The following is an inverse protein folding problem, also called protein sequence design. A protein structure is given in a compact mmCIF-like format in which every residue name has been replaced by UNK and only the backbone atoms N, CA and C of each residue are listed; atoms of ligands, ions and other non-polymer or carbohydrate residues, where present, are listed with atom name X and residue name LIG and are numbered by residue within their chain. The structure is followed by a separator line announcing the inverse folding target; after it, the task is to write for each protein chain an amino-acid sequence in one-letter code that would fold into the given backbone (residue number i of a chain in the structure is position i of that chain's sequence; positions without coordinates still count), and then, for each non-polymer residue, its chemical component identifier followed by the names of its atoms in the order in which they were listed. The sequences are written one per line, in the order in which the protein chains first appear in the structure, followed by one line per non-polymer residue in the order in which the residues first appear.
data_IF_212107241263
#
_entry.id   IF_212107241263
#
_cell.length_a   1.000
_cell.length_b   1.000
_cell.length_c   1.000
_cell.angle_alpha   90.00
_cell.angle_beta   90.00
_cell.angle_gamma   90.00
#
_symmetry.space_group_name_H-M   'P 1'
#
loop_
_entity.id
_entity.type
_entity.pdbx_description
1 polymer ?
#
# COMPACT_ATOMS: atom_id res chain seq x y z
N UNK A 1 -1.00 -3.91 -6.77
CA UNK A 1 -0.38 -5.08 -6.61
C UNK A 1 -1.80 -5.77 -6.20
N UNK A 2 -1.34 -7.10 -6.92
CA UNK A 2 -2.47 -8.27 -6.30
C UNK A 2 -2.82 -8.38 -4.65
N UNK A 3 -3.43 -9.29 -3.96
CA UNK A 3 -3.45 -10.03 -2.62
C UNK A 3 -2.00 -10.74 -2.79
N UNK A 4 -1.74 -11.64 -3.39
CA UNK A 4 -0.36 -12.56 -3.40
C UNK A 4 0.98 -11.41 -3.11
N UNK A 5 0.88 -9.96 -3.93
CA UNK A 5 2.17 -9.22 -4.22
C UNK A 5 2.46 -8.74 -2.72
N UNK A 6 1.31 -8.37 -2.83
CA UNK A 6 1.06 -7.31 -1.06
C UNK A 6 1.55 -7.68 -0.07
N UNK A 7 0.93 -9.44 0.20
CA UNK A 7 0.96 -10.15 1.64
C UNK A 7 2.27 -10.55 0.99
N UNK A 8 3.15 -11.13 0.44
CA UNK A 8 4.67 -11.26 0.04
C UNK A 8 5.44 -10.66 0.45
N UNK A 9 4.91 -9.12 0.47
CA UNK A 9 5.74 -7.89 0.38
C UNK A 9 5.75 -7.76 2.06
N UNK A 10 4.99 -7.79 2.42
CA UNK A 10 4.51 -7.68 4.05
C UNK A 10 5.46 -8.87 5.12
N UNK A 11 5.37 -10.14 3.99
CA UNK A 11 6.22 -11.25 4.81
C UNK A 11 7.55 -11.23 4.68
N UNK A 12 8.05 -10.34 3.47
CA UNK A 12 9.83 -10.31 3.37
C UNK A 12 9.97 -9.02 3.83
N UNK A 13 9.24 -8.21 4.14
CA UNK A 13 9.64 -6.85 5.18
C UNK A 13 9.77 -7.06 6.60
N UNK A 14 8.83 -7.95 6.84
CA UNK A 14 8.87 -8.45 8.42
C UNK A 14 10.25 -9.69 8.57
N UNK A 15 10.59 -10.31 7.79
CA UNK A 15 12.01 -10.71 7.81
C UNK A 15 13.26 -9.98 7.56
N UNK A 16 13.53 -9.04 6.83
CA UNK A 16 14.39 -8.38 6.70
C UNK A 16 14.37 -7.19 7.93
N UNK A 17 13.50 -6.71 8.33
CA UNK A 17 13.51 -5.91 9.53
C UNK A 17 12.17 -6.17 10.46
N UNK A 18 12.80 -6.91 11.12
CA UNK A 18 11.83 -7.37 12.60
C UNK A 18 11.69 -6.57 13.24
N UNK A 19 11.99 -5.12 13.63
CA UNK A 19 11.66 -3.74 14.32
C UNK A 19 10.77 -2.81 13.41
N UNK A 20 10.15 -3.34 12.46
CA UNK A 20 9.24 -2.90 11.45
C UNK A 20 8.30 -3.01 11.55
N UNK A 21 7.50 -1.84 12.27
CA UNK A 21 5.75 -1.93 12.39
C UNK A 21 4.91 -1.89 10.96
N UNK A 22 4.32 -2.92 10.80
CA UNK A 22 3.44 -2.79 9.21
C UNK A 22 1.76 -2.52 10.12
N UNK A 23 1.30 -1.53 9.84
CA UNK A 23 0.24 -1.11 10.65
C UNK A 23 -0.69 -2.00 9.81
N UNK A 24 -0.68 -1.76 8.56
CA UNK A 24 -1.08 -2.61 8.22
C UNK A 24 -1.02 -3.11 6.22
N UNK A 25 -1.90 -3.66 5.46
CA UNK A 25 -1.87 -3.99 4.06
C UNK A 25 -3.29 -3.96 3.41
N UNK A 26 -3.29 -3.27 2.04
CA UNK A 26 -4.62 -4.14 1.36
C UNK A 26 -3.76 -4.34 -0.18
N UNK A 27 -4.43 -5.37 -0.98
CA UNK A 27 -4.36 -5.22 -2.41
C UNK A 27 -4.82 -3.44 -3.28
N UNK A 28 -4.27 -3.79 -4.22
CA UNK A 28 -4.57 -2.92 -4.95
C UNK A 28 -5.97 -2.54 -5.56
N UNK A 29 -6.98 -3.78 -5.28
CA UNK A 29 -8.19 -3.58 -6.34
C UNK A 29 -9.38 -3.70 -5.61
N UNK A 30 -9.75 -2.59 -5.12
CA UNK A 30 -10.52 -1.97 -4.29
C UNK A 30 -11.35 -0.90 -4.52
N UNK A 31 -11.51 -1.28 -5.77
CA UNK A 31 -12.66 0.39 -6.39
C UNK A 31 -13.71 0.53 -6.55
N UNK A 32 -14.57 -0.39 -6.04
CA UNK A 32 -15.79 -0.60 -5.50
C UNK A 32 -16.06 0.25 -3.94
N UNK A 33 -14.62 0.10 -3.16
CA UNK A 33 -15.20 0.67 -1.69
C UNK A 33 -14.41 1.53 -1.62
N UNK A 34 -13.66 2.61 -1.82
CA UNK A 34 -12.56 3.31 -1.59
C UNK A 34 -12.72 3.70 -0.35
N UNK A 35 -13.72 4.25 0.62
CA UNK A 35 -13.91 4.69 2.07
C UNK A 35 -14.02 4.08 2.64
N UNK A 36 -13.86 2.67 2.55
CA UNK A 36 -13.25 1.42 3.44
C UNK A 36 -12.03 1.33 3.62
N UNK A 37 -11.56 1.51 2.63
CA UNK A 37 -9.61 1.46 2.35
C UNK A 37 -9.13 2.58 3.22
N UNK A 38 -9.88 4.06 2.71
CA UNK A 38 -9.42 5.26 3.47
C UNK A 38 -9.53 4.64 4.72
N UNK A 39 -10.69 4.41 5.54
CA UNK A 39 -10.98 4.32 6.65
C UNK A 39 -10.11 3.20 7.77
N UNK A 40 -9.72 1.95 6.76
CA UNK A 40 -8.93 1.19 7.55
C UNK A 40 -7.76 1.59 7.80
N UNK A 41 -7.04 2.63 6.09
CA UNK A 41 -6.09 3.11 6.77
C UNK A 41 -5.64 3.74 7.49
N UNK A 42 -6.59 5.20 7.85
CA UNK A 42 -6.88 6.18 9.00
C UNK A 42 -6.78 5.41 10.47
N UNK A 43 -7.62 4.04 10.24
CA UNK A 43 -7.72 3.23 11.89
C UNK A 43 -6.74 2.52 12.11
N UNK A 44 -5.62 2.44 11.10
CA UNK A 44 -4.33 1.97 11.58
C UNK A 44 -3.17 2.28 12.18
N UNK A 45 -3.05 3.77 12.55
CA UNK A 45 -2.70 4.85 12.94
C UNK A 45 -1.61 4.83 12.05
N UNK A 46 -0.97 4.32 10.67
CA UNK A 46 -0.02 4.38 9.73
C UNK A 46 0.51 5.86 9.60
N UNK A 47 1.54 6.07 9.26
CA UNK A 47 2.34 7.34 9.52
C UNK A 47 3.06 7.26 7.78
N UNK A 48 3.38 6.76 7.39
CA UNK A 48 3.80 6.07 6.20
C UNK A 48 3.26 5.41 5.65
N UNK A 49 2.68 5.59 4.45
CA UNK A 49 1.84 4.86 3.18
C UNK A 49 2.72 4.47 1.80
N UNK A 50 2.80 3.54 1.35
CA UNK A 50 2.96 2.88 0.06
C UNK A 50 1.86 2.45 -1.12
N UNK A 51 1.98 3.13 -1.85
CA UNK A 51 0.87 2.82 -3.05
C UNK A 51 1.61 2.31 -3.86
N UNK A 52 1.00 1.16 -4.45
CA UNK A 52 1.54 0.00 -5.07
C UNK A 52 0.39 -0.04 -6.81
N UNK A 53 -0.21 1.07 -6.81
CA UNK A 53 -1.27 1.38 -7.80
C UNK A 53 -0.59 1.40 -9.09
N UNK A 54 -1.43 1.45 -10.21
CA UNK A 54 -1.05 2.05 -11.66
C UNK A 54 -1.74 2.79 -12.00
N UNK A 55 -1.16 3.79 -12.53
CA UNK A 55 -1.27 5.13 -13.39
C UNK A 55 -2.82 5.58 -14.33
N UNK A 56 -3.18 5.95 -14.26
CA UNK A 56 -3.86 7.03 -13.57
C UNK A 56 -4.48 7.13 -12.11
N UNK A 57 -4.78 5.76 -11.73
CA UNK A 57 -5.71 5.39 -10.56
C UNK A 57 -5.20 5.82 -9.34
N UNK A 58 -3.44 5.62 -8.86
CA UNK A 58 -3.08 6.32 -7.93
C UNK A 58 -3.35 7.61 -7.78
N UNK A 59 -2.70 8.53 -8.71
CA UNK A 59 -3.07 9.66 -8.90
C UNK A 59 -4.43 10.66 -8.45
N UNK A 60 -5.16 10.00 -8.61
CA UNK A 60 -7.01 10.06 -8.52
C UNK A 60 -7.04 9.38 -7.04
N UNK A 61 -7.01 8.73 -6.37
CA UNK A 61 -7.21 8.66 -5.11
C UNK A 61 -6.32 9.34 -4.15
N UNK A 62 -5.22 9.59 -4.40
CA UNK A 62 -4.72 10.38 -3.40
C UNK A 62 -5.01 11.60 -3.58
N UNK A 63 -5.31 12.28 -4.29
CA UNK A 63 -6.05 13.51 -4.89
C UNK A 63 -7.18 13.54 -3.85
N UNK A 64 -8.23 12.33 -4.21
CA UNK A 64 -9.51 13.05 -3.77
C UNK A 64 -9.39 12.13 -1.89
N UNK A 65 -8.62 11.73 -1.80
CA UNK A 65 -8.70 11.15 -0.19
C UNK A 65 -7.47 11.79 0.71
N UNK A 66 -6.29 12.52 -0.07
CA UNK A 66 -5.22 12.72 0.94
C UNK A 66 -5.80 13.26 2.23
N UNK A 67 -6.75 14.33 2.42
CA UNK A 67 -6.65 14.55 3.46
C UNK A 67 -7.84 13.74 4.76
N UNK A 68 -7.94 12.58 4.42
CA UNK A 68 -8.68 11.53 4.91
C UNK A 68 -7.72 10.57 6.01
N UNK A 69 -6.63 10.37 4.22
CA UNK A 69 -5.57 9.00 4.99
C UNK A 69 -5.20 9.46 5.97
N UNK A 70 -5.41 10.31 6.98
CA UNK A 70 -4.42 10.31 8.29
C UNK A 70 -3.22 10.03 8.12
N UNK A 71 -2.43 10.25 7.18
CA UNK A 71 -0.89 9.41 7.11
C UNK A 71 -0.37 10.85 6.99
N UNK A 72 0.72 10.76 7.33
CA UNK A 72 2.21 12.00 6.88
C UNK A 72 2.95 11.96 6.05
N UNK A 73 2.73 10.90 5.21
CA UNK A 73 3.60 10.44 3.58
C UNK A 73 2.68 9.52 2.89
N UNK A 74 3.06 9.51 1.58
CA UNK A 74 2.56 8.81 0.73
C UNK A 74 3.80 8.60 -0.35
N UNK A 75 3.99 7.48 -0.72
CA UNK A 75 4.51 7.23 -1.94
C UNK A 75 4.36 6.24 -2.83
N UNK A 76 4.43 6.82 -3.85
CA UNK A 76 3.82 5.31 -5.25
C UNK A 76 5.28 5.18 -5.16
N UNK A 77 4.89 3.65 -5.31
CA UNK A 77 6.17 2.70 -5.66
C UNK A 77 6.13 2.00 -6.67
N UNK A 78 4.56 2.02 -7.16
CA UNK A 78 4.82 0.92 -8.63
C UNK A 78 5.14 -0.69 -8.52
N UNK A 79 5.77 -0.78 -9.83
CA UNK A 79 5.93 -2.19 -9.91
C UNK A 79 6.88 -2.90 -8.80
N UNK A 80 7.73 -2.03 -8.00
CA UNK A 80 8.57 -2.27 -6.73
C UNK A 80 8.13 -3.50 -6.02
N UNK A 81 6.64 -3.37 -5.84
CA UNK A 81 6.32 -4.65 -4.56
C UNK A 81 6.52 -5.95 -5.84
N UNK A 82 6.13 -5.65 -6.97
CA UNK A 82 6.25 -6.88 -7.71
C UNK A 82 7.97 -7.94 -7.62
N UNK A 83 9.20 -7.02 -7.82
CA UNK A 83 10.10 -7.36 -7.55
C UNK A 83 10.54 -7.42 -5.78
N UNK A 84 10.24 -7.11 -5.32
CA UNK A 84 9.98 -7.50 -3.56
C UNK A 84 9.46 -8.86 -3.43
N UNK A 85 7.77 -9.17 -3.99
CA UNK A 85 7.62 -10.41 -3.82
C UNK A 85 7.89 -11.62 -4.97
N UNK A 86 9.22 -10.69 -5.54
CA UNK A 86 9.98 -12.13 -6.46
C UNK A 86 8.94 -12.74 -7.52
N UNK A 87 7.60 -11.41 -7.60
CA UNK A 87 7.48 -11.92 -9.12
C UNK A 87 7.72 -11.48 -10.38
N UNK A 88 8.59 -10.49 -10.35
CA UNK A 88 9.29 -10.24 -11.63
C UNK A 88 10.87 -9.99 -11.27
N UNK A 89 11.75 -10.81 -11.89
CA UNK A 89 12.92 -10.48 -11.67
C UNK A 89 13.54 -9.03 -12.46
N UNK A 90 14.55 -8.41 -11.68
CA UNK A 90 15.09 -7.29 -12.72
C UNK A 90 16.20 -6.91 -11.62
#
# INVERSE_FOLDING_TARGET
ATEYVVSKTVEIAKVQNPNLNIAGYNNGYFWDDEEAVVTKIRESGAKLLFVAITSPKKENFINKWQDKLGVDFVMGVGGTFDVVAGKVNR
#
